data_IF_759946640924
#
_entry.id   IF_759946640924
#
_cell.length_a   1.000
_cell.length_b   1.000
_cell.length_c   1.000
_cell.angle_alpha   90.00
_cell.angle_beta   90.00
_cell.angle_gamma   90.00
#
_symmetry.space_group_name_H-M   'P 1'
#
loop_
_entity.id
_entity.type
_entity.pdbx_description
1 polymer ?
#
# COMPACT_ATOMS: atom_id res chain seq x y z
N UNK A 1 20.78 -30.77 -8.78
CA UNK A 1 21.18 -29.51 -8.95
C UNK A 1 20.21 -28.75 -9.37
N UNK A 2 19.59 -28.49 -10.48
CA UNK A 2 18.77 -27.43 -11.57
C UNK A 2 17.48 -27.82 -10.59
N UNK A 3 17.06 -28.72 -9.92
CA UNK A 3 15.61 -28.18 -9.20
C UNK A 3 16.04 -27.32 -8.18
N UNK A 4 17.22 -27.78 -7.40
CA UNK A 4 17.18 -26.84 -5.86
C UNK A 4 17.75 -25.42 -6.46
N UNK A 5 17.78 -24.91 -7.99
CA UNK A 5 18.22 -23.66 -8.81
C UNK A 5 16.95 -22.99 -8.64
N UNK A 6 15.85 -23.82 -9.47
CA UNK A 6 14.81 -23.07 -9.91
C UNK A 6 13.93 -23.01 -8.48
N UNK A 7 13.95 -24.07 -7.49
CA UNK A 7 12.68 -23.52 -5.83
C UNK A 7 13.65 -22.11 -5.12
N UNK A 8 15.14 -22.50 -4.91
CA UNK A 8 15.77 -20.94 -5.02
C UNK A 8 15.31 -19.83 -5.41
N UNK A 9 15.20 -19.46 -6.92
CA UNK A 9 14.89 -18.08 -7.44
C UNK A 9 13.21 -17.94 -7.36
N UNK A 10 12.52 -18.84 -6.98
CA UNK A 10 10.97 -18.54 -6.92
C UNK A 10 10.91 -17.91 -5.51
N UNK A 11 11.72 -18.43 -4.34
CA UNK A 11 11.65 -17.80 -3.25
C UNK A 11 12.18 -16.19 -2.90
N UNK A 12 13.52 -16.23 -4.23
CA UNK A 12 13.56 -14.60 -4.09
C UNK A 12 12.83 -14.04 -4.69
N UNK A 13 11.93 -14.71 -5.50
CA UNK A 13 10.43 -13.63 -6.63
C UNK A 13 9.97 -13.36 -5.49
N UNK A 14 9.47 -14.75 -4.41
CA UNK A 14 8.72 -14.19 -3.64
C UNK A 14 8.99 -13.26 -2.86
N UNK A 15 10.22 -12.70 -2.01
CA UNK A 15 10.51 -12.34 -1.12
C UNK A 15 10.97 -10.87 -1.78
N UNK A 16 10.90 -10.89 -2.93
CA UNK A 16 10.98 -9.32 -4.14
C UNK A 16 9.35 -8.70 -3.85
N UNK A 17 8.38 -9.97 -4.34
CA UNK A 17 6.59 -9.67 -4.49
C UNK A 17 6.54 -8.74 -2.16
N UNK A 18 6.99 -9.91 -1.52
CA UNK A 18 6.76 -9.56 -0.39
C UNK A 18 7.47 -8.05 0.11
N UNK A 19 8.06 -8.02 -0.61
CA UNK A 19 8.62 -6.45 -0.23
C UNK A 19 8.07 -4.85 -0.99
N UNK A 20 7.99 -5.23 -2.23
CA UNK A 20 6.77 -4.87 -2.57
C UNK A 20 5.80 -4.35 -1.87
N UNK A 21 4.93 -5.26 -1.21
CA UNK A 21 3.96 -5.24 -0.69
C UNK A 21 4.10 -4.57 0.50
N UNK A 22 4.96 -4.75 1.28
CA UNK A 22 5.30 -4.06 2.33
C UNK A 22 5.73 -2.73 1.93
N UNK A 23 6.59 -2.06 0.57
CA UNK A 23 6.50 -0.99 0.48
C UNK A 23 5.19 -0.18 0.51
N UNK A 24 4.41 -0.99 -0.07
CA UNK A 24 3.00 -0.08 -0.44
C UNK A 24 2.42 -0.47 0.31
N UNK A 25 2.76 -0.87 1.32
CA UNK A 25 1.28 -0.81 2.67
C UNK A 25 1.89 -0.14 3.56
N UNK A 26 3.33 0.96 3.01
CA UNK A 26 3.72 2.09 3.88
C UNK A 26 3.59 2.99 3.56
N UNK A 27 2.96 2.79 2.13
CA UNK A 27 2.69 3.87 1.63
C UNK A 27 1.65 4.49 1.88
N UNK A 28 0.51 3.13 1.81
CA UNK A 28 -0.86 3.41 2.25
C UNK A 28 -1.26 4.02 3.90
N UNK A 29 -0.39 4.00 4.50
CA UNK A 29 -0.37 4.07 5.97
C UNK A 29 0.34 5.81 5.89
N UNK A 30 1.52 5.73 5.13
CA UNK A 30 2.02 7.64 5.42
C UNK A 30 0.96 8.30 4.53
N UNK A 31 -0.64 7.56 3.77
CA UNK A 31 -1.45 8.39 3.16
C UNK A 31 -2.82 8.58 4.12
N UNK A 32 -2.60 7.52 4.91
CA UNK A 32 -3.69 7.47 5.93
C UNK A 32 -3.01 8.31 7.10
N UNK A 33 -1.76 8.42 7.18
CA UNK A 33 -1.25 9.48 8.28
C UNK A 33 -1.78 11.03 7.86
N UNK A 34 -1.46 11.45 5.99
CA UNK A 34 -1.50 12.86 6.22
C UNK A 34 -3.25 13.41 6.05
N UNK A 35 -3.75 12.64 5.28
CA UNK A 35 -5.09 12.29 5.65
C UNK A 35 -5.80 12.81 7.06
N UNK A 36 -5.28 12.35 8.39
CA UNK A 36 -5.67 12.15 9.86
C UNK A 36 -4.63 13.31 9.96
N UNK A 37 -3.54 14.06 9.96
CA UNK A 37 -2.87 15.47 9.86
C UNK A 37 -3.55 16.69 9.76
N UNK A 38 -4.25 16.09 8.09
CA UNK A 38 -5.26 17.51 7.50
C UNK A 38 -6.66 17.25 8.22
N UNK A 39 -7.21 16.33 8.11
CA UNK A 39 -8.09 16.36 9.03
C UNK A 39 -8.69 16.64 10.54
N UNK A 40 -7.51 16.68 11.39
CA UNK A 40 -7.50 17.62 12.39
C UNK A 40 -6.97 18.84 12.65
N UNK A 41 -7.09 19.27 11.39
CA UNK A 41 -6.78 20.70 11.18
C UNK A 41 -5.35 21.16 11.41
N UNK A 42 -4.44 20.61 10.96
CA UNK A 42 -3.39 20.22 10.48
C UNK A 42 -2.54 21.04 9.68
N UNK A 43 -2.01 22.39 9.43
CA UNK A 43 -2.07 22.79 7.72
C UNK A 43 0.01 22.07 7.42
N UNK A 44 -0.28 22.47 5.99
CA UNK A 44 1.12 22.26 5.47
C UNK A 44 1.68 23.42 5.50
N UNK A 45 3.30 23.05 6.29
CA UNK A 45 4.11 24.24 6.34
C UNK A 45 4.14 24.61 4.61
N UNK A 46 4.74 25.47 3.58
CA UNK A 46 5.02 26.37 2.59
C UNK A 46 6.43 25.30 2.20
N UNK A 47 6.65 24.03 2.10
CA UNK A 47 7.74 23.73 1.98
C UNK A 47 7.53 22.75 0.33
N UNK A 48 8.33 23.45 -1.06
CA UNK A 48 7.92 22.24 -1.92
C UNK A 48 8.72 20.78 -1.71
N UNK A 49 9.40 20.70 -0.91
CA UNK A 49 9.40 19.19 -1.27
C UNK A 49 8.54 18.19 -0.41
N UNK A 50 7.68 18.79 0.60
CA UNK A 50 6.79 18.19 1.49
C UNK A 50 5.45 18.15 0.36
N UNK A 51 5.27 18.80 -0.21
CA UNK A 51 4.25 18.96 -0.81
C UNK A 51 4.60 18.01 -2.41
N UNK A 52 5.55 17.88 -2.75
CA UNK A 52 5.96 17.06 -3.63
C UNK A 52 5.60 15.15 -3.28
N UNK A 53 6.19 15.00 -1.70
CA UNK A 53 5.79 13.97 -0.93
C UNK A 53 4.67 13.52 -1.26
N UNK A 54 3.48 14.39 -0.64
CA UNK A 54 1.91 14.21 -0.75
C UNK A 54 1.24 14.24 -1.88
N UNK A 55 2.20 15.11 -2.95
CA UNK A 55 1.43 14.66 -4.33
C UNK A 55 1.69 13.48 -5.06
N UNK A 56 3.31 12.95 -4.53
CA UNK A 56 3.52 11.51 -5.17
C UNK A 56 3.00 10.68 -4.13
N UNK A 57 2.74 10.58 -3.17
CA UNK A 57 2.12 9.85 -2.11
C UNK A 57 0.35 9.38 -2.61
N UNK A 58 0.00 10.60 -2.81
CA UNK A 58 -1.63 10.42 -3.62
C UNK A 58 -1.40 9.82 -5.13
N UNK A 59 -0.77 10.30 -6.18
CA UNK A 59 -0.44 9.89 -7.15
C UNK A 59 -0.57 8.28 -7.55
N UNK A 60 0.25 7.62 -6.72
CA UNK A 60 0.44 6.13 -6.14
C UNK A 60 -0.69 5.74 -5.79
N UNK A 61 -1.03 6.03 -4.52
CA UNK A 61 -1.85 5.00 -3.36
C UNK A 61 -3.61 5.31 -3.96
N UNK A 62 -3.62 6.69 -4.54
CA UNK A 62 -5.08 7.31 -4.89
C UNK A 62 -5.86 6.19 -5.89
N UNK A 63 -5.48 5.62 -6.98
CA UNK A 63 -6.05 5.02 -7.33
C UNK A 63 -5.87 3.54 -7.00
N UNK A 64 -5.83 3.62 -6.22
CA UNK A 64 -5.97 1.93 -5.40
C UNK A 64 -6.91 2.30 -4.66
N UNK A 65 -6.89 3.18 -3.96
CA UNK A 65 -7.96 3.17 -2.45
C UNK A 65 -9.29 3.79 -3.65
N UNK A 66 -9.44 4.14 -4.37
CA UNK A 66 -10.43 4.40 -5.50
C UNK A 66 -11.20 3.58 -5.70
N UNK A 67 -10.88 2.29 -6.10
CA UNK A 67 -11.12 1.00 -6.56
C UNK A 67 -12.46 0.50 -5.21
N UNK A 68 -11.96 0.57 -4.12
CA UNK A 68 -12.22 0.66 -2.26
C UNK A 68 -13.57 1.94 -1.84
N UNK A 69 -13.34 3.00 -2.85
CA UNK A 69 -14.37 4.55 -2.69
C UNK A 69 -15.67 3.87 -3.26
N UNK A 70 -15.00 3.14 -4.38
CA UNK A 70 -16.58 2.63 -5.16
C UNK A 70 -17.43 2.01 -4.41
N UNK A 71 -17.12 1.17 -3.34
CA UNK A 71 -18.05 0.15 -2.82
C UNK A 71 -18.65 0.64 -1.52
N UNK A 72 -17.75 1.44 -0.61
CA UNK A 72 -17.58 2.05 0.59
C UNK A 72 -17.38 3.24 0.06
N UNK A 73 -18.71 4.27 0.62
CA UNK A 73 -18.95 5.80 0.41
C UNK A 73 -18.18 6.21 1.86
N UNK A 74 -17.50 7.61 2.05
CA UNK A 74 -17.06 8.39 2.79
C UNK A 74 -17.38 8.42 3.88
N UNK A 75 -17.53 7.77 4.95
CA UNK A 75 -17.89 8.28 6.27
C UNK A 75 -17.75 9.12 6.75
N UNK A 76 -18.37 10.73 6.44
CA UNK A 76 -17.80 11.89 6.44
C UNK A 76 -16.56 12.62 6.49
N UNK A 77 -15.35 13.26 7.31
CA UNK A 77 -14.02 13.41 6.88
C UNK A 77 -13.51 12.19 6.98
N UNK A 78 -13.67 10.74 7.43
CA UNK A 78 -12.76 9.76 7.86
C UNK A 78 -12.94 8.78 6.72
N UNK A 79 -12.15 8.55 5.96
CA UNK A 79 -11.62 7.53 5.02
C UNK A 79 -11.10 6.11 5.53
N UNK A 80 -12.66 5.14 5.08
CA UNK A 80 -12.38 3.41 5.89
C UNK A 80 -11.74 2.80 4.67
N UNK A 81 -11.82 3.51 3.28
CA UNK A 81 -10.84 2.54 2.11
C UNK A 81 -9.64 2.14 1.79
N UNK A 82 -9.01 3.18 3.15
CA UNK A 82 -7.56 2.92 3.39
C UNK A 82 -7.65 1.61 4.11
N UNK A 83 -8.00 1.18 5.13
CA UNK A 83 -8.21 0.45 6.29
C UNK A 83 -8.52 -1.20 5.27
N UNK A 84 -9.82 -1.18 4.49
CA UNK A 84 -9.85 -2.45 4.05
C UNK A 84 -8.84 -2.37 3.14
N UNK A 85 -8.30 -1.62 1.98
CA UNK A 85 -7.28 -1.95 1.08
C UNK A 85 -6.10 -2.39 1.77
N UNK A 86 -5.72 -2.05 2.96
CA UNK A 86 -4.29 -2.74 3.47
C UNK A 86 -5.08 -4.15 4.02
N UNK A 87 -6.15 -4.55 4.55
CA UNK A 87 -6.29 -6.15 4.80
C UNK A 87 -6.33 -6.62 3.46
N UNK A 88 -6.69 -6.07 2.56
CA UNK A 88 -6.83 -6.78 1.34
C UNK A 88 -5.31 -7.31 0.81
N UNK A 89 -4.85 -6.25 0.61
CA UNK A 89 -3.93 -6.33 -0.20
C UNK A 89 -2.45 -7.06 0.98
N UNK A 90 -2.83 -7.35 2.18
CA UNK A 90 -1.69 -8.02 3.29
C UNK A 90 -2.38 -9.81 3.06
N UNK A 91 -3.90 -9.85 2.85
CA UNK A 91 -4.80 -11.30 2.49
C UNK A 91 -4.11 -11.40 1.02
N UNK A 92 -4.34 -11.12 0.11
CA UNK A 92 -4.16 -11.40 -1.16
C UNK A 92 -2.39 -11.62 -1.57
N UNK A 93 -1.44 -10.18 -0.94
CA UNK A 93 -0.42 -10.35 -1.27
C UNK A 93 0.21 -11.29 -0.56
N UNK A 94 -0.14 -12.24 0.32
CA UNK A 94 0.52 -12.81 1.86
C UNK A 94 0.59 -14.37 1.12
N UNK A 95 -1.04 -14.49 0.16
CA UNK A 95 -1.49 -16.12 -0.34
C UNK A 95 -0.82 -15.66 -1.88
N UNK A 96 -0.46 -14.51 -2.46
CA UNK A 96 0.36 -15.00 -4.05
C UNK A 96 2.22 -14.83 -3.58
N UNK A 97 2.48 -14.30 -2.33
CA UNK A 97 3.50 -14.73 -1.87
C UNK A 97 4.07 -16.24 -1.80
N UNK A 98 3.30 -17.16 -0.96
CA UNK A 98 3.27 -18.57 -1.13
C UNK A 98 3.12 -19.01 -1.93
N UNK A 99 2.03 -18.92 -2.71
CA UNK A 99 2.20 -19.61 -4.01
C UNK A 99 3.02 -19.43 -4.87
N UNK A 100 4.09 -18.17 -5.04
CA UNK A 100 5.06 -17.76 -5.54
C UNK A 100 6.35 -18.79 -5.24
N UNK A 101 6.37 -19.16 -3.81
CA UNK A 101 7.56 -19.53 -3.02
C UNK A 101 7.04 -21.18 -3.19
N UNK A 102 5.95 -21.66 -3.37
CA UNK A 102 5.39 -22.93 -3.90
C UNK A 102 5.36 -23.70 -2.66
N UNK A 103 4.79 -23.14 -1.52
CA UNK A 103 4.53 -23.96 -0.39
C UNK A 103 3.07 -22.84 0.27
#
# INVERSE_FOLDING_TARGET
>A
MSTILAAAVNVEIGNFLAALIQVYTILIIAYILSQLFFGFGGRVPYNRAFSAVLGFLEQVVAPYLNIFRRFIPPLGPIDISPIVGILLLQIVGGILVRIVRGY
#
